data_IF_783624553381
#
_entry.id   IF_783624553381
#
_cell.length_a   1.000
_cell.length_b   1.000
_cell.length_c   1.000
_cell.angle_alpha   90.00
_cell.angle_beta   90.00
_cell.angle_gamma   90.00
#
_symmetry.space_group_name_H-M   'P 1'
#
loop_
_entity.id
_entity.type
_entity.pdbx_description
1 polymer ?
#
# COMPACT_ATOMS: atom_id res chain seq x y z
N UNK A 1 0.06 -23.39 27.50
CA UNK A 1 0.69 -22.26 27.22
C UNK A 1 0.68 -22.36 26.09
N UNK A 2 -0.48 -21.61 25.30
CA UNK A 2 -0.24 -21.95 23.51
C UNK A 2 0.47 -20.96 23.20
N UNK A 3 1.21 -21.05 22.08
CA UNK A 3 2.36 -20.35 21.53
C UNK A 3 1.95 -18.97 20.70
N UNK A 4 1.62 -17.76 21.22
CA UNK A 4 1.48 -17.32 20.24
C UNK A 4 2.58 -16.75 19.41
N UNK A 5 2.10 -16.68 17.49
CA UNK A 5 3.06 -16.21 16.97
C UNK A 5 3.40 -15.15 17.30
N UNK A 6 4.83 -14.47 16.60
CA UNK A 6 4.96 -13.14 16.62
C UNK A 6 3.79 -12.40 15.34
N UNK A 7 3.51 -11.36 15.90
CA UNK A 7 2.49 -10.46 15.04
C UNK A 7 3.94 -9.93 14.19
N UNK A 8 3.05 -10.21 12.79
CA UNK A 8 4.42 -9.52 11.81
C UNK A 8 4.09 -8.20 11.91
N UNK A 9 4.55 -7.23 11.73
CA UNK A 9 4.27 -5.96 11.44
C UNK A 9 5.28 -5.13 10.24
N UNK A 10 4.17 -4.77 9.42
CA UNK A 10 4.91 -3.95 8.00
C UNK A 10 4.52 -2.68 8.54
N UNK A 11 6.29 -1.88 8.57
CA UNK A 11 5.68 -0.37 8.28
C UNK A 11 5.74 -0.02 7.02
N UNK A 12 4.55 0.51 6.89
CA UNK A 12 4.63 1.20 5.37
C UNK A 12 4.76 2.97 5.50
N UNK A 13 5.86 3.24 4.78
CA UNK A 13 6.52 4.79 4.88
C UNK A 13 5.92 5.50 3.79
N UNK A 14 4.90 6.21 3.43
CA UNK A 14 5.12 7.10 2.51
C UNK A 14 6.07 8.35 2.89
N UNK A 15 7.27 7.91 2.73
CA UNK A 15 7.99 9.69 2.74
C UNK A 15 7.95 10.49 1.56
N UNK A 16 7.24 11.75 1.98
CA UNK A 16 7.70 12.71 0.87
C UNK A 16 8.15 13.68 2.04
N UNK A 17 9.66 13.49 2.88
CA UNK A 17 10.77 14.15 2.81
C UNK A 17 11.84 13.89 2.52
N UNK A 18 12.50 14.83 2.04
CA UNK A 18 14.31 14.29 1.61
C UNK A 18 15.25 13.10 1.53
N UNK A 19 15.05 12.82 0.46
CA UNK A 19 15.53 11.29 0.01
C UNK A 19 16.67 11.10 0.94
N UNK A 20 16.57 10.48 1.65
CA UNK A 20 17.86 10.33 2.76
C UNK A 20 19.22 9.15 1.68
N UNK A 21 20.09 9.31 2.13
CA UNK A 21 21.26 8.81 1.45
C UNK A 21 21.20 7.44 1.73
N UNK A 22 21.32 6.14 1.43
CA UNK A 22 21.11 4.61 1.87
C UNK A 22 22.16 4.75 2.96
N UNK A 23 22.75 5.15 3.47
CA UNK A 23 23.67 5.17 4.43
C UNK A 23 22.94 5.66 5.69
N UNK A 24 21.59 6.36 5.89
CA UNK A 24 20.84 6.92 6.51
C UNK A 24 19.80 6.05 7.35
N UNK A 25 19.58 5.30 6.21
CA UNK A 25 18.45 4.19 5.81
C UNK A 25 19.08 3.04 7.10
N UNK A 26 17.86 2.83 8.08
CA UNK A 26 17.94 1.50 9.42
C UNK A 26 16.73 0.64 8.78
N UNK A 27 17.90 -0.42 8.56
CA UNK A 27 16.47 -1.55 8.01
C UNK A 27 16.37 -3.25 9.00
N UNK A 28 17.33 -2.58 10.36
CA UNK A 28 17.11 -3.38 11.51
C UNK A 28 15.79 -3.19 12.34
N UNK A 29 15.37 -4.68 12.15
CA UNK A 29 13.66 -5.22 12.66
C UNK A 29 12.77 -5.17 11.40
N UNK A 30 12.95 -4.88 10.71
CA UNK A 30 12.42 -4.67 9.53
C UNK A 30 12.44 -6.12 8.42
N UNK A 31 11.09 -6.48 8.13
CA UNK A 31 10.86 -8.04 7.13
C UNK A 31 10.53 -7.19 5.99
N UNK A 32 10.16 -6.21 5.22
CA UNK A 32 9.26 -5.74 4.43
C UNK A 32 10.02 -4.33 4.11
N UNK A 33 10.59 -3.87 2.91
CA UNK A 33 11.10 -2.59 2.69
C UNK A 33 11.10 -1.82 0.96
N UNK A 34 10.20 -0.98 1.34
CA UNK A 34 9.56 -0.91 0.25
C UNK A 34 9.80 0.40 -0.68
N UNK A 35 10.11 0.26 -2.14
CA UNK A 35 10.27 1.52 -2.78
C UNK A 35 9.59 2.56 -3.29
N UNK A 36 8.66 3.61 -2.98
CA UNK A 36 7.89 4.16 -3.19
C UNK A 36 7.82 5.47 -4.14
N UNK A 37 7.42 5.33 -5.62
CA UNK A 37 6.64 4.46 -6.59
C UNK A 37 7.33 4.05 -8.10
N UNK A 38 6.43 3.55 -8.16
CA UNK A 38 6.32 3.20 -9.79
C UNK A 38 5.04 3.46 -10.15
N UNK A 39 4.50 3.54 -11.51
CA UNK A 39 3.46 4.21 -12.07
C UNK A 39 3.04 2.99 -13.09
N UNK A 40 1.77 3.52 -13.16
CA UNK A 40 1.75 2.50 -14.73
C UNK A 40 1.03 3.19 -15.94
N UNK A 41 1.48 3.82 -17.16
CA UNK A 41 1.01 3.87 -18.27
C UNK A 41 -0.39 3.53 -18.59
N UNK A 42 -1.13 4.54 -18.62
CA UNK A 42 -2.70 4.30 -19.27
C UNK A 42 -2.82 4.07 -20.61
N UNK A 43 -1.58 4.21 -21.23
CA UNK A 43 -2.20 3.57 -22.74
C UNK A 43 -1.98 2.39 -22.80
N UNK A 44 -0.11 1.80 -22.51
CA UNK A 44 -0.04 0.63 -22.85
C UNK A 44 -0.34 -0.63 -21.37
N UNK A 45 -0.13 0.32 -19.95
CA UNK A 45 -0.72 -0.63 -19.39
C UNK A 45 0.95 -1.10 -18.61
N UNK A 46 2.03 -0.41 -18.85
CA UNK A 46 2.96 -1.12 -18.88
C UNK A 46 3.29 -0.38 -17.22
N UNK A 47 4.30 -1.04 -16.52
CA UNK A 47 4.82 -0.13 -15.27
C UNK A 47 5.83 0.47 -15.87
N UNK A 48 5.97 1.35 -15.24
CA UNK A 48 7.47 2.91 -15.38
C UNK A 48 7.96 3.13 -13.90
N UNK A 49 9.01 3.52 -14.19
CA UNK A 49 10.09 4.19 -12.72
C UNK A 49 9.10 6.04 -13.10
N UNK A 50 8.38 6.66 -12.06
CA UNK A 50 7.63 7.73 -11.58
C UNK A 50 8.73 8.49 -12.03
N UNK A 51 9.71 9.35 -11.22
CA UNK A 51 11.38 9.65 -11.86
C UNK A 51 12.51 8.35 -12.54
N UNK A 52 12.55 9.72 -13.66
CA UNK A 52 13.85 8.93 -14.45
C UNK A 52 15.12 8.71 -13.32
N UNK A 53 15.36 9.79 -12.23
CA UNK A 53 16.67 9.70 -11.05
C UNK A 53 16.17 8.43 -10.45
N UNK A 54 15.28 7.47 -10.02
CA UNK A 54 15.02 7.08 -9.55
C UNK A 54 15.96 5.22 -10.19
N UNK A 55 15.85 5.37 -11.57
CA UNK A 55 16.57 3.77 -12.14
C UNK A 55 17.71 3.26 -11.40
N UNK A 56 18.54 4.58 -10.98
CA UNK A 56 19.87 4.25 -10.40
C UNK A 56 19.22 3.78 -9.01
N UNK A 57 18.83 4.31 -8.73
CA UNK A 57 18.27 3.98 -7.07
C UNK A 57 17.80 2.51 -6.67
N UNK A 58 17.14 2.01 -7.71
CA UNK A 58 16.14 1.14 -8.05
C UNK A 58 17.30 -0.25 -7.36
N UNK A 59 18.38 -0.09 -8.86
CA UNK A 59 19.70 -1.08 -7.64
C UNK A 59 20.59 -1.27 -6.37
N UNK A 60 20.64 0.07 -5.84
CA UNK A 60 21.13 0.21 -4.69
C UNK A 60 20.20 0.02 -3.40
N UNK A 61 18.87 0.17 -3.90
CA UNK A 61 17.85 -0.17 -2.95
C UNK A 61 17.95 -1.87 -2.94
N UNK A 62 17.73 -2.35 -3.61
CA UNK A 62 17.96 -4.04 -4.07
C UNK A 62 19.36 -4.36 -3.00
N UNK A 63 20.25 -3.79 -2.64
CA UNK A 63 21.03 -3.89 -2.18
C UNK A 63 21.37 -4.31 -0.62
N UNK A 64 19.66 -3.65 0.31
CA UNK A 64 19.93 -3.64 0.99
C UNK A 64 19.00 -5.51 1.31
N UNK A 65 18.59 -6.15 0.78
CA UNK A 65 17.69 -7.44 0.36
C UNK A 65 18.83 -8.40 1.47
N UNK A 66 18.09 -8.97 2.64
CA UNK A 66 19.08 -10.03 3.11
C UNK A 66 17.87 -11.27 3.00
N UNK A 67 18.26 -12.09 3.55
CA UNK A 67 17.92 -13.65 4.04
C UNK A 67 16.38 -13.21 4.72
N UNK A 68 16.22 -12.03 5.75
CA UNK A 68 15.38 -11.57 6.83
C UNK A 68 14.56 -10.32 5.99
N UNK A 69 14.59 -9.40 5.18
CA UNK A 69 14.35 -8.62 4.80
C UNK A 69 14.10 -8.68 3.07
N UNK A 70 13.00 -8.49 2.75
CA UNK A 70 12.76 -8.56 1.22
C UNK A 70 12.87 -6.74 1.04
N UNK A 71 13.32 -6.49 -0.42
CA UNK A 71 12.54 -5.08 -0.74
C UNK A 71 11.48 -5.53 -1.94
N UNK A 72 10.65 -4.45 -1.71
CA UNK A 72 9.22 -4.39 -2.64
C UNK A 72 9.34 -3.10 -3.40
N UNK A 73 8.26 -3.04 -4.32
CA UNK A 73 8.46 -1.68 -4.93
C UNK A 73 6.48 -1.23 -4.95
N UNK A 74 6.27 -0.64 -4.45
CA UNK A 74 4.92 -0.18 -4.75
C UNK A 74 4.71 0.43 -5.57
N UNK A 75 3.51 0.31 -6.16
CA UNK A 75 3.05 1.10 -7.54
C UNK A 75 1.80 1.62 -7.53
N UNK A 76 1.51 3.12 -7.91
CA UNK A 76 0.50 4.03 -7.45
C UNK A 76 0.93 4.87 -6.53
N UNK A 77 0.10 5.21 -5.68
CA UNK A 77 0.15 6.58 -4.88
C UNK A 77 -0.55 7.63 -5.22
N UNK A 78 -0.79 8.99 -4.46
CA UNK A 78 -1.59 10.21 -4.87
C UNK A 78 -1.89 10.62 -5.88
N UNK A 79 -0.66 10.52 -6.96
CA UNK A 79 -0.48 11.25 -8.04
C UNK A 79 0.69 9.92 -9.21
N UNK A 80 -0.82 9.34 -10.07
CA UNK A 80 -0.37 8.51 -10.72
C UNK A 80 -0.72 9.08 -12.20
N UNK A 81 0.38 9.32 -12.73
CA UNK A 81 0.31 10.01 -14.30
C UNK A 81 1.13 10.44 -14.60
N UNK A 82 1.94 9.43 -15.15
CA UNK A 82 3.10 10.08 -16.17
C UNK A 82 3.49 8.66 -17.26
N UNK A 83 3.84 8.76 -18.34
CA UNK A 83 4.64 7.20 -19.25
C UNK A 83 5.91 7.23 -18.84
N UNK A 84 6.04 5.84 -19.09
CA UNK A 84 7.65 5.07 -19.35
C UNK A 84 7.29 3.37 -19.57
N UNK A 85 8.75 2.69 -20.19
CA UNK A 85 9.25 1.31 -19.51
C UNK A 85 9.57 1.06 -18.52
N UNK A 86 9.86 0.02 -18.19
CA UNK A 86 10.52 -0.80 -17.26
C UNK A 86 11.39 -2.23 -17.52
N UNK A 87 12.72 -2.09 -16.97
CA UNK A 87 13.66 -3.34 -17.28
C UNK A 87 13.68 -3.68 -16.06
N UNK A 88 14.00 -5.31 -15.14
CA UNK A 88 13.89 -6.01 -14.19
C UNK A 88 14.64 -5.66 -13.18
N UNK A 89 14.25 -5.06 -12.13
CA UNK A 89 14.83 -4.54 -11.29
C UNK A 89 15.30 -5.32 -9.77
N UNK A 90 14.68 -6.57 -10.09
CA UNK A 90 15.18 -7.92 -8.64
C UNK A 90 14.55 -7.58 -7.43
N UNK A 91 13.32 -7.03 -7.03
CA UNK A 91 12.60 -6.93 -6.14
C UNK A 91 11.45 -8.03 -5.94
N UNK A 92 11.14 -8.41 -4.93
CA UNK A 92 10.75 -9.43 -4.29
C UNK A 92 9.34 -9.51 -4.32
N UNK A 93 8.62 -8.54 -4.50
CA UNK A 93 7.19 -8.21 -4.45
C UNK A 93 6.73 -6.73 -5.18
N UNK A 94 5.48 -6.43 -5.26
CA UNK A 94 4.67 -5.75 -5.68
C UNK A 94 3.94 -5.27 -4.26
N UNK A 95 3.49 -4.08 -4.33
CA UNK A 95 2.23 -3.48 -3.25
C UNK A 95 1.56 -2.57 -4.40
N UNK A 96 0.16 -2.60 -4.30
CA UNK A 96 -0.62 -2.17 -4.84
C UNK A 96 -0.97 -1.07 -4.37
N UNK A 97 -0.88 0.45 -4.39
CA UNK A 97 -0.86 1.26 -3.62
C UNK A 97 -2.20 2.18 -4.42
N UNK A 98 -3.52 1.98 -4.85
CA UNK A 98 -5.07 2.81 -5.37
C UNK A 98 -5.49 3.38 -4.94
N UNK A 99 -5.80 4.76 -4.68
CA UNK A 99 -6.23 5.38 -4.39
C UNK A 99 -7.51 6.17 -4.69
N UNK A 100 -8.59 5.98 -5.14
CA UNK A 100 -8.95 4.34 -4.39
C UNK A 100 -10.34 4.00 -5.61
N UNK A 101 -10.16 2.87 -5.66
CA UNK A 101 -11.09 2.43 -6.86
C UNK A 101 -12.55 2.08 -6.38
N UNK A 102 -13.33 2.53 -7.41
CA UNK A 102 -14.94 2.84 -7.06
C UNK A 102 -15.21 4.48 -6.59
N UNK A 103 -14.19 5.53 -6.89
CA UNK A 103 -14.37 6.94 -6.20
C UNK A 103 -14.52 7.53 -7.30
N UNK A 104 -15.77 7.93 -7.58
CA UNK A 104 -15.41 8.89 -9.00
C UNK A 104 -15.11 10.31 -9.00
N UNK A 105 -15.00 10.76 -7.61
CA UNK A 105 -13.85 11.95 -7.77
C UNK A 105 -12.46 11.60 -7.79
N UNK A 106 -11.91 10.71 -8.01
CA UNK A 106 -10.78 10.14 -8.29
C UNK A 106 -10.31 9.27 -9.33
N UNK A 107 -11.35 9.38 -10.21
CA UNK A 107 -11.66 9.10 -11.63
C UNK A 107 -12.12 7.30 -11.61
N UNK A 108 -12.48 6.77 -10.37
CA UNK A 108 -12.89 5.82 -10.09
C UNK A 108 -14.46 5.10 -10.54
N UNK A 109 -14.92 3.93 -11.30
CA UNK A 109 -15.77 3.52 -11.54
C UNK A 109 -16.60 2.02 -10.52
N UNK A 110 -18.10 1.22 -10.47
CA UNK A 110 -18.40 0.83 -10.17
C UNK A 110 -17.50 -0.43 -10.25
N UNK A 111 -17.47 -0.89 -11.50
CA UNK A 111 -16.98 -1.90 -12.20
C UNK A 111 -15.91 -2.20 -11.32
N UNK A 112 -14.58 -1.08 -11.07
CA UNK A 112 -13.25 -1.50 -10.55
C UNK A 112 -13.25 -2.29 -8.95
N UNK A 113 -14.08 -2.67 -8.36
CA UNK A 113 -13.86 -3.71 -7.44
C UNK A 113 -13.90 -5.04 -7.87
N UNK A 114 -14.45 -5.08 -9.13
CA UNK A 114 -14.38 -6.93 -9.41
C UNK A 114 -13.16 -6.48 -10.07
N UNK A 115 -12.94 -6.02 -10.97
CA UNK A 115 -11.93 -5.43 -11.66
C UNK A 115 -10.42 -5.93 -10.95
N UNK A 116 -10.53 -4.84 -9.91
CA UNK A 116 -9.34 -5.03 -8.62
C UNK A 116 -9.13 -6.69 -8.13
N UNK A 117 -10.24 -6.96 -7.47
CA UNK A 117 -10.10 -8.64 -7.50
C UNK A 117 -9.42 -9.38 -8.49
N UNK A 118 -10.12 -9.68 -10.37
CA UNK A 118 -9.82 -9.93 -11.44
C UNK A 118 -8.20 -9.81 -11.68
N UNK A 119 -7.54 -8.74 -11.54
CA UNK A 119 -6.41 -8.05 -11.42
C UNK A 119 -5.13 -8.86 -10.44
N UNK A 120 -5.79 -8.34 -9.22
CA UNK A 120 -4.83 -9.62 -8.44
C UNK A 120 -4.83 -11.14 -8.25
N UNK A 121 -5.68 -11.54 -9.50
CA UNK A 121 -5.71 -12.62 -9.22
C UNK A 121 -5.17 -12.81 -10.32
N UNK A 122 -4.94 -12.33 -11.30
CA UNK A 122 -3.84 -12.51 -12.49
C UNK A 122 -2.32 -12.53 -12.47
N UNK A 123 -2.59 -11.26 -11.12
CA UNK A 123 -1.06 -10.92 -10.63
C UNK A 123 -0.56 -12.49 -10.25
N UNK A 124 -0.91 -12.56 -9.18
CA UNK A 124 -0.59 -13.61 -8.14
C UNK A 124 -0.12 -14.74 -9.62
N UNK A 125 -1.41 -15.31 -10.21
CA UNK A 125 -0.37 -16.06 -11.36
C UNK A 125 0.55 -16.04 -12.06
N UNK A 126 1.12 -14.71 -12.27
CA UNK A 126 1.95 -14.08 -12.89
C UNK A 126 3.03 -14.37 -12.39
N UNK A 127 2.80 -14.45 -10.67
CA UNK A 127 4.08 -14.59 -10.00
C UNK A 127 4.49 -15.71 -10.04
N UNK A 128 3.75 -16.88 -10.14
CA UNK A 128 3.85 -18.18 -10.03
C UNK A 128 4.20 -18.83 -8.86
N UNK A 129 3.37 -18.45 -7.99
CA UNK A 129 2.73 -18.53 -6.71
C UNK A 129 4.64 -18.41 -5.85
N UNK A 130 5.82 -17.72 -6.22
CA UNK A 130 6.63 -17.39 -5.21
C UNK A 130 7.02 -16.30 -4.63
N UNK A 131 5.92 -15.65 -4.92
CA UNK A 131 5.76 -13.83 -4.20
C UNK A 131 4.02 -13.66 -4.99
N UNK A 132 3.67 -12.75 -3.78
CA UNK A 132 2.45 -12.39 -3.82
C UNK A 132 1.96 -11.14 -3.80
N UNK A 133 1.61 -10.08 -4.38
CA UNK A 133 1.06 -8.71 -4.56
C UNK A 133 0.37 -8.44 -2.80
N UNK A 134 1.27 -7.49 -2.18
CA UNK A 134 0.52 -6.49 -0.93
C UNK A 134 -0.63 -5.60 -1.42
N UNK A 135 -1.36 -5.22 -1.27
CA UNK A 135 -2.44 -3.87 -1.67
C UNK A 135 -2.26 -3.15 0.14
N UNK A 136 -2.40 -1.45 -0.81
CA UNK A 136 -2.70 -0.77 0.51
C UNK A 136 -4.40 -0.76 0.43
N UNK A 137 -4.31 0.01 2.00
CA UNK A 137 -6.38 -0.12 1.66
C UNK A 137 -6.25 1.09 2.71
N UNK A 138 -6.94 1.73 2.09
CA UNK A 138 -7.71 3.13 2.75
C UNK A 138 -8.16 3.09 4.30
N UNK A 139 -7.81 4.39 4.51
CA UNK A 139 -7.92 4.41 6.36
C UNK A 139 -9.70 4.32 6.57
N UNK A 140 -10.33 4.03 6.00
CA UNK A 140 -12.14 4.75 5.89
C UNK A 140 -13.03 3.84 5.17
N UNK A 141 -13.88 3.51 5.96
CA UNK A 141 -15.13 2.72 5.05
C UNK A 141 -15.61 3.37 3.89
N UNK A 142 -15.42 4.69 3.78
CA UNK A 142 -16.28 5.65 2.42
C UNK A 142 -15.32 4.92 0.89
N UNK A 143 -14.12 4.60 1.18
CA UNK A 143 -13.23 3.84 0.35
C UNK A 143 -12.70 2.65 0.18
N UNK A 144 -12.79 1.95 1.44
CA UNK A 144 -12.54 0.77 1.76
C UNK A 144 -13.97 -0.33 0.79
N UNK A 145 -15.16 0.19 1.14
CA UNK A 145 -16.45 -0.29 0.40
C UNK A 145 -16.50 -0.42 -1.50
N UNK A 146 -15.10 0.29 -2.29
CA UNK A 146 -14.90 -0.04 -3.16
C UNK A 146 -14.14 -1.54 -3.96
N UNK A 147 -13.41 -2.02 -2.39
CA UNK A 147 -12.49 -2.91 -1.85
C UNK A 147 -12.90 -4.51 -2.03
N UNK A 148 -13.16 -5.30 -2.39
CA UNK A 148 -13.55 -6.96 -2.03
C UNK A 148 -12.44 -7.36 -1.54
N UNK A 149 -12.12 -7.41 -0.31
CA UNK A 149 -11.20 -7.61 0.26
C UNK A 149 -11.13 -9.32 0.92
N UNK A 150 -12.26 -9.87 0.64
CA UNK A 150 -12.56 -11.14 0.82
C UNK A 150 -12.19 -12.01 -0.27
N UNK A 151 -12.59 -11.65 -1.52
CA UNK A 151 -12.29 -12.14 -2.35
C UNK A 151 -10.84 -12.07 -2.79
N UNK A 152 -10.10 -10.82 -2.65
CA UNK A 152 -8.50 -10.70 -3.04
C UNK A 152 -7.84 -11.26 -1.82
N UNK A 153 -8.21 -11.64 -0.53
CA UNK A 153 -7.43 -12.35 -0.06
C UNK A 153 -6.74 -13.83 -0.40
N UNK A 154 -7.05 -14.29 -0.95
CA UNK A 154 -6.39 -15.80 -1.16
C UNK A 154 -5.54 -15.26 -2.50
N UNK A 155 -5.37 -14.28 -3.00
CA UNK A 155 -4.61 -13.99 -3.88
C UNK A 155 -3.36 -13.08 -3.46
N UNK A 156 -3.54 -12.60 -2.31
CA UNK A 156 -2.68 -11.32 -2.00
C UNK A 156 -1.38 -12.15 -0.47
N UNK A 157 -0.58 -11.08 -0.59
CA UNK A 157 0.45 -11.67 0.59
C UNK A 157 -0.48 -10.90 1.99
N UNK A 158 -0.48 -9.84 1.91
CA UNK A 158 -0.84 -9.37 2.91
C UNK A 158 -1.97 -7.50 2.66
N UNK A 159 -2.52 -7.77 3.50
CA UNK A 159 -3.43 -5.91 3.17
C UNK A 159 -2.30 -4.96 3.81
N UNK A 160 -2.31 -3.93 3.77
CA UNK A 160 -1.51 -2.78 4.40
C UNK A 160 -2.49 -1.61 4.63
N UNK A 161 -3.43 -1.69 5.57
CA UNK A 161 -4.02 -0.93 6.28
C UNK A 161 -3.30 0.54 6.61
N UNK A 162 -3.76 1.44 6.55
CA UNK A 162 -3.09 3.47 6.41
C UNK A 162 -3.96 4.06 7.13
N UNK A 163 -3.88 3.97 8.65
CA UNK A 163 -4.18 4.43 9.84
C UNK A 163 -4.04 5.67 9.94
N UNK A 164 -3.21 6.45 8.72
CA UNK A 164 -2.90 7.60 9.04
C UNK A 164 -3.36 8.72 7.88
N UNK A 165 -3.61 10.11 7.76
CA UNK A 165 -4.38 10.97 7.68
C UNK A 165 -5.59 10.85 7.57
N UNK A 166 -5.87 10.51 8.85
CA UNK A 166 -7.62 10.73 9.32
C UNK A 166 -7.69 12.28 9.14
N UNK A 167 -7.32 12.86 9.41
CA UNK A 167 -7.18 14.35 9.83
C UNK A 167 -6.45 15.26 9.18
N UNK A 168 -6.62 16.34 8.42
CA UNK A 168 -5.75 17.20 8.38
C UNK A 168 -6.25 18.80 7.79
N UNK A 169 -5.75 19.71 7.12
CA UNK A 169 -6.04 20.43 6.79
C UNK A 169 -7.18 20.88 6.29
N UNK A 170 -7.72 19.99 5.16
CA UNK A 170 -8.70 19.84 4.61
C UNK A 170 -10.62 19.44 5.35
N UNK A 171 -9.88 19.66 7.08
CA UNK A 171 -11.25 19.23 7.65
C UNK A 171 -12.12 20.84 8.04
N UNK A 172 -10.91 21.73 7.70
CA UNK A 172 -11.21 23.10 8.41
C UNK A 172 -12.79 23.66 7.64
N UNK A 173 -13.28 23.01 7.02
CA UNK A 173 -14.82 23.91 6.41
C UNK A 173 -15.84 22.59 6.83
N UNK A 174 -15.01 22.02 7.48
CA UNK A 174 -15.92 20.17 8.30
C UNK A 174 -16.34 21.48 9.09
N UNK A 175 -18.21 21.37 9.40
CA UNK A 175 -19.03 21.77 10.53
C UNK A 175 -18.98 21.25 11.70
N UNK A 176 -18.67 20.13 11.68
CA UNK A 176 -18.77 18.73 12.61
C UNK A 176 -17.50 19.06 13.52
N UNK A 177 -16.50 18.67 12.65
CA UNK A 177 -14.96 18.97 12.76
C UNK A 177 -14.53 20.23 13.34
N UNK A 178 -14.68 21.31 12.57
CA UNK A 178 -14.07 22.41 13.17
C UNK A 178 -12.73 22.90 12.53
N UNK A 179 -11.96 24.07 12.67
CA UNK A 179 -11.09 24.14 12.26
C UNK A 179 -10.13 24.10 13.82
N UNK A 180 -9.92 22.83 14.14
CA UNK A 180 -9.17 22.43 15.05
C UNK A 180 -7.82 21.66 14.82
N UNK A 181 -6.36 21.35 15.04
CA UNK A 181 -5.96 20.17 14.87
C UNK A 181 -6.08 19.22 15.65
N UNK A 182 -6.51 18.00 15.14
CA UNK A 182 -5.91 16.32 15.22
C UNK A 182 -5.15 16.15 15.35
N UNK A 183 -5.02 14.74 15.86
CA UNK A 183 -4.06 14.02 15.38
C UNK A 183 -4.26 12.96 14.04
N UNK A 184 -3.02 12.30 13.30
CA UNK A 184 -3.22 12.11 11.78
C UNK A 184 -3.40 10.97 12.14
N UNK A 185 -3.43 10.09 13.39
CA UNK A 185 -4.34 8.89 13.51
C UNK A 185 -5.07 9.03 14.95
N UNK A 186 -6.09 8.05 15.10
CA UNK A 186 -7.13 7.57 16.53
C UNK A 186 -7.07 6.75 16.31
N UNK A 187 -6.72 5.51 17.39
CA UNK A 187 -7.15 4.62 17.52
C UNK A 187 -8.71 3.66 17.91
N UNK A 188 -9.46 5.12 17.99
CA UNK A 188 -11.04 4.33 18.18
C UNK A 188 -11.77 4.61 16.64
N UNK A 189 -11.29 6.00 15.32
CA UNK A 189 -11.46 5.75 14.49
C UNK A 189 -10.88 4.36 13.58
N UNK A 190 -9.23 4.18 14.07
CA UNK A 190 -9.44 2.96 13.39
C UNK A 190 -10.16 1.46 13.43
N UNK A 191 -10.37 1.52 14.81
CA UNK A 191 -11.48 0.64 15.54
C UNK A 191 -12.67 0.47 14.55
N UNK A 192 -13.33 1.59 14.55
CA UNK A 192 -14.33 2.00 13.73
C UNK A 192 -14.38 1.40 11.92
N UNK A 193 -13.45 1.73 11.44
CA UNK A 193 -12.86 1.70 10.20
C UNK A 193 -12.65 0.59 9.52
N UNK A 194 -11.77 -0.16 10.70
CA UNK A 194 -11.62 -1.63 10.45
C UNK A 194 -12.60 -2.58 10.64
N UNK A 195 -13.94 -2.26 11.13
CA UNK A 195 -14.86 -3.02 11.59
C UNK A 195 -15.36 -4.08 10.16
N UNK A 196 -15.26 -3.10 9.04
CA UNK A 196 -16.23 -4.15 7.97
C UNK A 196 -14.99 -5.48 7.69
N UNK A 197 -13.64 -5.34 7.85
CA UNK A 197 -12.73 -6.51 7.14
C UNK A 197 -12.85 -7.43 7.89
N UNK A 198 -13.17 -6.97 9.72
CA UNK A 198 -13.66 -8.05 10.70
C UNK A 198 -15.21 -9.01 10.40
N UNK A 199 -15.91 -8.45 9.85
CA UNK A 199 -17.26 -8.96 9.52
C UNK A 199 -16.88 -9.66 7.89
N UNK A 200 -16.38 -9.28 7.09
CA UNK A 200 -16.39 -10.20 6.13
C UNK A 200 -15.18 -11.56 6.10
N UNK A 201 -14.95 -11.66 7.53
CA UNK A 201 -14.03 -12.29 7.90
C UNK A 201 -12.53 -12.65 7.69
N UNK A 202 -12.10 -11.40 6.88
CA UNK A 202 -10.31 -11.29 6.77
C UNK A 202 -9.80 -11.78 7.98
N UNK A 203 -8.67 -12.88 7.45
CA UNK A 203 -7.74 -13.41 8.04
C UNK A 203 -6.95 -12.57 8.97
N UNK A 204 -6.73 -11.96 10.09
CA UNK A 204 -5.88 -10.91 10.84
C UNK A 204 -4.54 -11.18 10.86
N UNK A 205 -4.01 -12.45 10.70
CA UNK A 205 -2.36 -12.62 10.43
C UNK A 205 -2.08 -11.58 9.18
N UNK A 206 -3.17 -11.15 8.06
CA UNK A 206 -2.17 -10.66 6.38
C UNK A 206 -2.85 -9.38 7.22
N UNK A 207 -3.38 -8.64 7.97
CA UNK A 207 -3.19 -7.30 8.02
C UNK A 207 -2.61 -6.50 8.50
N UNK A 208 -1.35 -5.87 7.99
CA UNK A 208 -0.62 -4.78 8.95
C UNK A 208 -1.14 -3.33 8.87
N UNK A 209 -0.82 -3.04 10.04
CA UNK A 209 -0.96 -1.05 10.09
C UNK A 209 0.10 -0.70 10.29
N UNK A 210 -0.27 0.53 9.05
CA UNK A 210 0.90 1.34 8.54
C UNK A 210 1.08 2.36 9.74
N UNK A 211 1.86 3.22 10.19
CA UNK A 211 1.83 4.16 10.99
C UNK A 211 3.01 5.52 10.37
N UNK A 212 2.59 6.75 10.36
CA UNK A 212 2.80 8.10 10.06
C UNK A 212 4.13 8.26 10.99
N UNK A 213 5.17 8.40 10.36
CA UNK A 213 6.38 9.14 11.09
C UNK A 213 6.62 10.73 10.77
#
# INVERSE_FOLDING_TARGET
>A
MDGVEPISYTVETQTQMAEPHANQIVTTGLTHFYFTFAEIDLTSFAIFVANAEDEDRYAEFNKFQTSSLKTWIAIGGFDCSNPGPIPQYGFQGVDLDWEYPATPERGGQPADTEYYVSFVKEMRAAFGGQHGPGITLAPNYWYLRGVDAKAMEPHIEFFGFMPYDLHGFWDADIKTLGSIVRGQTDIREIYDDTLPLWFDASEPSKMNFGLAL
#
